data_IF_792459018860
#
_entry.id   IF_792459018860
#
_cell.length_a   1.000
_cell.length_b   1.000
_cell.length_c   1.000
_cell.angle_alpha   90.00
_cell.angle_beta   90.00
_cell.angle_gamma   90.00
#
_symmetry.space_group_name_H-M   'P 1'
#
loop_
_entity.id
_entity.type
_entity.pdbx_description
1 polymer ?
#
# COMPACT_ATOMS: atom_id res chain seq x y z
N UNK A 1 -2.89 -37.82 15.22
CA UNK A 1 -2.17 -36.41 15.87
C UNK A 1 -2.73 -35.86 16.26
N UNK A 2 -4.06 -35.00 16.64
CA UNK A 2 -4.53 -34.40 16.94
C UNK A 2 -4.45 -33.27 17.68
N UNK A 3 -4.26 -31.72 17.31
CA UNK A 3 -4.03 -30.81 17.78
C UNK A 3 -5.10 -29.25 17.10
N UNK A 4 -5.80 -29.27 18.87
CA UNK A 4 -6.57 -28.10 18.83
C UNK A 4 -6.00 -26.41 19.13
N UNK A 5 -5.92 -26.01 18.36
CA UNK A 5 -5.27 -24.46 18.47
C UNK A 5 -6.58 -23.51 18.63
N UNK A 6 -6.93 -23.27 20.19
CA UNK A 6 -7.95 -22.19 20.59
C UNK A 6 -6.79 -21.02 20.79
N UNK A 7 -7.01 -19.92 20.41
CA UNK A 7 -6.64 -18.63 20.77
C UNK A 7 -8.21 -17.69 20.50
N UNK A 8 -8.17 -17.25 21.72
CA UNK A 8 -9.49 -16.15 22.37
C UNK A 8 -8.57 -15.17 22.37
N UNK A 9 -8.54 -13.89 22.00
CA UNK A 9 -8.42 -12.57 22.23
C UNK A 9 -9.43 -11.69 22.28
N UNK A 10 -9.08 -11.35 23.59
CA UNK A 10 -10.47 -10.12 24.48
C UNK A 10 -10.37 -8.45 23.28
N UNK A 11 -11.01 -7.75 22.60
CA UNK A 11 -11.07 -6.78 22.42
C UNK A 11 -11.72 -5.62 23.39
N UNK A 12 -10.51 -4.43 23.90
CA UNK A 12 -10.60 -3.69 24.97
C UNK A 12 -11.30 -2.46 23.92
N UNK A 13 -12.31 -1.66 24.53
CA UNK A 13 -13.46 -1.03 24.35
C UNK A 13 -12.79 0.45 24.03
N UNK A 14 -12.38 1.10 23.13
CA UNK A 14 -12.84 2.62 22.92
C UNK A 14 -13.86 3.43 24.00
N UNK A 15 -13.16 4.51 24.71
CA UNK A 15 -13.95 5.45 25.67
C UNK A 15 -14.01 6.38 24.67
N UNK A 16 -15.32 6.85 24.09
CA UNK A 16 -15.94 8.21 23.76
C UNK A 16 -15.78 9.58 24.69
N UNK A 17 -15.22 10.29 24.27
CA UNK A 17 -14.85 11.78 25.14
C UNK A 17 -15.91 12.48 24.83
N UNK A 18 -16.61 13.62 25.92
CA UNK A 18 -17.80 14.08 26.12
C UNK A 18 -17.30 15.50 26.56
N UNK A 19 -18.00 16.38 25.80
CA UNK A 19 -18.54 17.52 26.50
C UNK A 19 -17.90 18.56 27.21
N UNK A 20 -17.50 19.91 26.37
CA UNK A 20 -17.04 20.97 27.18
C UNK A 20 -18.44 21.62 27.59
N UNK A 21 -18.21 21.75 29.71
CA UNK A 21 -19.04 23.05 29.97
C UNK A 21 -18.28 23.75 30.61
N UNK A 22 -18.35 24.83 30.98
CA UNK A 22 -18.16 26.28 31.78
C UNK A 22 -19.36 26.73 32.23
N UNK A 23 -19.06 26.73 33.65
CA UNK A 23 -19.35 28.47 34.06
C UNK A 23 -18.79 28.56 35.57
N UNK A 24 -18.34 29.96 35.17
CA UNK A 24 -18.89 30.75 36.45
C UNK A 24 -18.00 31.50 37.17
N UNK A 25 -17.21 32.85 37.47
CA UNK A 25 -16.45 33.68 38.28
C UNK A 25 -17.13 33.76 39.63
N UNK A 26 -16.47 34.54 40.75
CA UNK A 26 -16.59 35.16 41.84
C UNK A 26 -15.33 35.57 42.77
N UNK A 27 -15.01 36.48 43.45
CA UNK A 27 -14.78 37.17 43.52
C UNK A 27 -13.11 37.51 44.00
N UNK A 28 -12.57 38.44 43.79
CA UNK A 28 -11.13 38.94 44.06
C UNK A 28 -10.53 39.33 45.41
N UNK A 29 -9.88 38.84 46.16
CA UNK A 29 -9.16 39.35 47.50
C UNK A 29 -7.83 40.39 46.50
N UNK A 30 -8.25 41.58 47.25
CA UNK A 30 -6.95 42.36 47.33
C UNK A 30 -5.52 41.99 47.87
N UNK A 31 -4.80 41.83 47.31
CA UNK A 31 -3.67 41.95 47.16
C UNK A 31 -2.20 42.99 47.21
N UNK A 32 -1.93 43.63 48.72
CA UNK A 32 -1.13 45.02 48.50
C UNK A 32 -0.50 45.29 47.77
N UNK A 33 0.21 46.65 48.26
CA UNK A 33 0.70 47.62 46.99
C UNK A 33 2.02 47.23 47.49
N UNK A 34 2.78 46.44 49.00
CA UNK A 34 3.86 46.11 49.12
C UNK A 34 4.45 44.82 48.91
N UNK A 35 3.53 43.64 48.00
CA UNK A 35 4.34 43.02 47.64
C UNK A 35 4.87 43.39 45.97
N UNK A 36 4.45 44.20 45.29
CA UNK A 36 4.97 44.33 44.02
C UNK A 36 6.53 45.11 44.13
N UNK A 37 6.52 45.56 45.06
CA UNK A 37 7.94 46.48 45.45
C UNK A 37 9.36 45.75 45.84
N UNK A 38 8.87 44.31 47.08
CA UNK A 38 9.91 43.47 47.03
C UNK A 38 9.95 42.73 45.92
N UNK A 39 9.28 42.46 44.07
CA UNK A 39 9.36 41.80 43.09
C UNK A 39 10.40 42.70 42.17
N UNK A 40 10.67 43.66 42.60
CA UNK A 40 11.21 44.91 41.76
C UNK A 40 12.91 44.81 42.50
N UNK A 41 13.14 44.55 43.70
CA UNK A 41 14.53 44.81 44.08
C UNK A 41 15.20 43.44 44.25
N UNK A 42 14.70 42.42 43.96
CA UNK A 42 15.16 40.92 43.44
C UNK A 42 15.23 40.73 42.08
N UNK A 43 15.45 41.64 41.32
CA UNK A 43 15.35 41.51 40.05
C UNK A 43 16.99 42.19 39.59
N UNK A 44 17.74 42.09 40.53
CA UNK A 44 19.06 42.74 40.68
C UNK A 44 19.94 42.33 41.27
N UNK A 45 19.92 40.69 40.82
CA UNK A 45 21.14 40.09 41.56
C UNK A 45 21.45 39.53 40.04
N UNK A 46 22.93 40.10 40.33
CA UNK A 46 23.79 39.76 38.87
C UNK A 46 24.03 38.64 38.53
N UNK A 47 22.96 37.56 37.99
CA UNK A 47 23.15 36.53 37.30
C UNK A 47 24.21 36.66 36.64
N UNK A 48 25.25 36.11 37.04
CA UNK A 48 26.90 35.87 36.91
C UNK A 48 26.55 34.18 36.62
N UNK A 49 26.35 34.11 35.03
CA UNK A 49 26.32 32.64 34.48
C UNK A 49 27.42 31.97 35.07
N UNK A 50 27.49 31.20 35.75
CA UNK A 50 28.50 30.54 36.23
C UNK A 50 28.87 29.56 34.84
N UNK A 51 29.93 29.59 34.07
CA UNK A 51 30.53 28.89 33.33
C UNK A 51 31.18 27.53 34.07
N UNK A 52 30.99 26.32 32.81
CA UNK A 52 31.46 24.81 33.86
C UNK A 52 33.09 25.09 34.46
N UNK A 53 33.42 24.98 35.30
CA UNK A 53 34.75 24.46 35.49
C UNK A 53 35.90 24.13 34.60
N UNK A 54 35.19 22.91 33.58
CA UNK A 54 36.37 22.65 32.84
C UNK A 54 36.53 23.50 31.62
N UNK A 55 35.28 24.04 31.14
CA UNK A 55 35.69 25.59 30.01
C UNK A 55 36.74 26.84 30.62
N UNK A 56 36.16 26.86 31.91
CA UNK A 56 37.75 28.22 32.17
C UNK A 56 38.58 27.60 32.28
N UNK A 57 39.11 26.27 32.68
CA UNK A 57 40.30 25.30 32.67
C UNK A 57 40.48 25.26 31.22
N UNK A 58 39.72 24.84 30.08
CA UNK A 58 40.44 25.24 28.80
C UNK A 58 40.65 26.90 28.44
N UNK A 59 39.84 27.55 29.13
CA UNK A 59 40.35 29.02 28.28
C UNK A 59 41.84 29.21 28.98
N UNK A 60 41.95 28.51 30.18
CA UNK A 60 43.44 29.68 31.19
C UNK A 60 44.46 28.71 30.36
N UNK A 61 44.31 27.19 29.90
CA UNK A 61 45.32 26.70 28.97
C UNK A 61 45.50 27.05 27.90
N UNK A 62 44.82 27.83 26.82
CA UNK A 62 44.82 28.23 25.74
C UNK A 62 45.54 29.48 25.77
N UNK A 63 44.63 30.30 26.81
CA UNK A 63 45.32 31.75 27.30
C UNK A 63 46.67 31.97 27.66
N UNK A 64 47.47 30.26 28.27
CA UNK A 64 49.32 30.05 28.57
C UNK A 64 49.76 30.22 27.17
N UNK A 65 49.00 29.87 26.25
CA UNK A 65 49.70 29.94 25.10
C UNK A 65 50.03 31.24 23.87
N UNK A 66 49.56 32.29 24.54
CA UNK A 66 49.19 33.29 23.82
C UNK A 66 49.83 34.43 24.71
N UNK A 67 50.39 35.53 23.80
CA UNK A 67 51.50 36.35 24.36
C UNK A 67 50.78 37.63 25.74
N UNK A 68 49.61 37.73 25.40
CA UNK A 68 49.03 38.17 26.56
C UNK A 68 48.00 37.67 27.37
N UNK A 69 48.40 37.11 28.37
CA UNK A 69 47.59 35.52 28.59
C UNK A 69 46.41 36.13 29.51
N UNK A 70 46.70 37.73 30.48
CA UNK A 70 45.46 37.90 31.30
C UNK A 70 44.65 38.66 30.36
N UNK A 71 44.51 38.79 29.45
CA UNK A 71 43.37 40.07 28.09
C UNK A 71 43.25 38.83 27.97
N UNK A 72 43.66 37.62 27.02
CA UNK A 72 43.46 36.99 26.21
C UNK A 72 42.34 35.88 27.25
N UNK A 73 42.69 35.43 28.12
CA UNK A 73 41.72 34.68 29.02
C UNK A 73 40.49 35.30 29.74
N UNK A 74 40.68 36.84 29.91
CA UNK A 74 39.12 37.52 30.34
C UNK A 74 38.46 37.65 28.87
N UNK A 75 38.69 38.26 28.07
CA UNK A 75 38.41 37.75 26.09
C UNK A 75 38.10 36.69 26.14
N UNK A 76 38.25 35.89 26.22
CA UNK A 76 37.78 34.60 25.90
C UNK A 76 36.59 34.11 26.56
N UNK A 77 36.67 34.33 28.10
CA UNK A 77 35.46 34.13 29.33
C UNK A 77 34.77 35.19 28.93
N UNK A 78 34.40 36.21 28.63
CA UNK A 78 33.68 36.93 28.02
C UNK A 78 33.06 36.99 26.59
N UNK A 79 33.60 36.19 25.74
CA UNK A 79 33.12 35.88 24.57
C UNK A 79 31.95 34.29 25.07
N UNK A 80 32.69 33.40 25.83
CA UNK A 80 32.00 31.86 26.42
C UNK A 80 30.56 32.42 27.07
N UNK A 81 30.25 33.52 27.79
CA UNK A 81 29.38 33.92 28.41
C UNK A 81 28.26 34.42 27.21
N UNK A 82 28.93 35.54 26.09
CA UNK A 82 28.30 35.74 25.43
C UNK A 82 27.72 34.19 24.74
N UNK A 83 28.08 33.99 24.32
CA UNK A 83 27.73 32.29 23.38
C UNK A 83 26.71 31.49 24.51
N UNK A 84 27.03 31.12 25.92
CA UNK A 84 26.36 30.30 26.25
C UNK A 84 24.48 31.10 26.51
N UNK A 85 24.77 32.52 26.83
CA UNK A 85 23.48 33.16 26.82
C UNK A 85 22.63 33.12 25.65
N UNK A 86 22.91 33.18 24.17
CA UNK A 86 22.82 32.79 22.87
C UNK A 86 22.30 31.44 22.95
N UNK A 87 22.85 30.36 23.47
CA UNK A 87 22.94 28.84 23.10
C UNK A 87 21.43 28.50 24.29
N UNK A 88 20.95 28.99 25.62
CA UNK A 88 20.00 29.33 26.36
C UNK A 88 18.65 29.80 25.79
N UNK A 89 19.43 30.76 25.14
CA UNK A 89 17.94 31.36 24.84
C UNK A 89 17.71 30.58 23.48
N UNK A 90 18.76 29.95 22.61
CA UNK A 90 17.90 29.01 22.23
C UNK A 90 17.64 27.41 22.02
N UNK A 91 17.81 26.83 22.88
CA UNK A 91 17.54 25.62 24.09
C UNK A 91 16.17 26.06 24.28
N UNK A 92 15.76 27.17 25.20
CA UNK A 92 14.43 27.64 25.96
C UNK A 92 13.38 27.87 24.30
N UNK A 93 13.84 27.96 23.36
CA UNK A 93 12.78 27.37 22.21
C UNK A 93 12.17 28.54 21.93
N UNK A 94 13.26 29.58 21.12
CA UNK A 94 13.37 30.01 20.43
C UNK A 94 14.01 30.46 19.08
N UNK A 95 13.59 29.49 17.85
CA UNK A 95 14.40 29.28 16.96
C UNK A 95 14.62 30.33 15.97
N UNK A 96 15.53 31.42 16.16
CA UNK A 96 15.70 32.29 15.77
C UNK A 96 15.53 32.46 14.17
N UNK A 97 14.69 32.74 13.87
CA UNK A 97 14.18 32.93 12.05
C UNK A 97 15.42 33.03 11.22
N UNK A 98 15.79 32.00 10.40
CA UNK A 98 17.04 31.94 9.47
C UNK A 98 17.28 33.32 8.90
N UNK A 99 15.77 33.92 8.47
CA UNK A 99 15.88 34.61 7.70
C UNK A 99 16.79 35.67 8.15
N UNK A 100 16.51 36.26 9.39
CA UNK A 100 17.62 37.12 9.61
C UNK A 100 18.82 37.17 9.77
N UNK A 101 19.42 35.59 9.87
CA UNK A 101 21.13 35.73 9.80
C UNK A 101 21.21 35.11 8.27
N UNK A 102 20.39 34.98 7.17
CA UNK A 102 20.92 35.35 5.64
C UNK A 102 20.98 36.91 5.19
N UNK A 103 19.56 37.28 6.11
CA UNK A 103 19.98 39.15 5.13
C UNK A 103 21.43 39.69 5.71
N UNK A 104 21.93 39.15 7.00
CA UNK A 104 22.86 39.99 7.12
C UNK A 104 24.12 39.20 6.68
N UNK A 105 24.27 38.11 5.60
CA UNK A 105 25.26 37.50 4.93
C UNK A 105 25.21 38.39 3.39
N UNK A 106 26.48 39.38 3.57
CA UNK A 106 26.73 40.17 2.40
C UNK A 106 27.26 39.06 1.44
N UNK A 107 26.77 38.50 0.83
CA UNK A 107 26.99 37.16 -0.70
C UNK A 107 27.66 38.36 -1.77
N UNK A 108 28.89 38.38 -2.33
CA UNK A 108 29.39 39.18 -3.48
C UNK A 108 29.05 38.32 -4.50
N UNK A 109 27.67 39.01 -5.26
CA UNK A 109 27.46 38.52 -6.04
C UNK A 109 27.96 39.70 -7.66
N UNK A 110 28.83 38.60 -8.31
CA UNK A 110 29.14 40.00 -9.43
C UNK A 110 28.47 39.95 -10.35
N UNK A 111 28.13 41.02 -10.69
CA UNK A 111 26.62 41.65 -11.71
C UNK A 111 26.84 41.00 -13.02
N UNK A 112 25.66 40.09 -12.99
CA UNK A 112 25.11 39.10 -14.02
C UNK A 112 25.06 40.30 -15.47
N UNK A 113 26.25 39.48 -16.32
CA UNK A 113 25.75 39.97 -17.59
C UNK A 113 24.26 39.75 -18.32
N UNK A 114 24.17 40.99 -18.83
CA UNK A 114 22.15 40.67 -19.09
C UNK A 114 21.86 39.79 -19.48
N UNK A 115 21.10 38.53 -19.39
CA UNK A 115 20.39 37.69 -19.73
C UNK A 115 19.53 38.66 -20.77
N UNK A 116 19.49 38.37 -21.83
CA UNK A 116 18.19 38.98 -22.25
C UNK A 116 17.01 38.23 -21.75
N UNK A 117 16.10 39.12 -22.14
CA UNK A 117 14.77 38.98 -21.39
C UNK A 117 14.19 38.17 -22.58
N UNK A 118 14.69 37.02 -23.38
CA UNK A 118 14.05 36.04 -24.25
C UNK A 118 12.17 35.65 -23.67
N UNK A 119 11.10 35.98 -24.41
CA UNK A 119 9.94 35.47 -23.97
C UNK A 119 10.23 34.08 -23.80
N UNK A 120 10.06 33.46 -22.79
CA UNK A 120 9.19 32.14 -22.94
C UNK A 120 7.92 32.49 -23.18
N UNK A 121 7.46 31.83 -24.37
CA UNK A 121 6.11 31.31 -24.92
C UNK A 121 6.53 31.44 -26.25
N UNK A 122 6.97 30.57 -27.01
CA UNK A 122 7.17 31.14 -28.96
C UNK A 122 7.47 29.50 -29.05
N UNK A 123 6.31 28.45 -29.42
CA UNK A 123 6.54 27.52 -29.76
C UNK A 123 6.76 27.64 -30.78
N UNK A 124 7.73 27.68 -31.59
CA UNK A 124 7.89 27.42 -33.14
C UNK A 124 7.87 26.38 -33.58
N UNK A 125 6.70 25.68 -35.02
CA UNK A 125 6.98 24.81 -35.04
C UNK A 125 7.77 24.32 -36.57
N UNK A 126 8.61 23.67 -36.10
CA UNK A 126 9.28 22.85 -37.47
C UNK A 126 8.35 21.56 -38.63
N UNK A 127 8.01 22.21 -39.55
CA UNK A 127 7.14 21.25 -40.45
C UNK A 127 8.50 20.53 -41.29
N UNK A 128 9.40 20.96 -41.23
CA UNK A 128 10.31 19.78 -42.39
C UNK A 128 11.75 18.74 -41.09
N UNK A 129 11.21 18.60 -39.96
CA UNK A 129 11.81 17.13 -39.45
C UNK A 129 12.75 17.22 -39.08
N UNK A 130 13.79 18.21 -39.64
CA UNK A 130 15.01 18.59 -39.39
C UNK A 130 15.59 18.97 -38.37
N UNK A 131 15.65 18.28 -37.28
CA UNK A 131 16.19 19.54 -36.04
C UNK A 131 17.70 20.47 -36.06
N UNK A 132 17.06 21.44 -35.10
CA UNK A 132 18.46 22.55 -35.00
C UNK A 132 19.82 21.94 -34.81
N UNK A 133 20.45 22.25 -35.84
CA UNK A 133 21.86 22.22 -36.21
C UNK A 133 22.24 23.18 -35.36
N UNK A 134 23.09 23.44 -34.13
CA UNK A 134 23.83 24.81 -33.78
C UNK A 134 25.30 24.66 -34.57
N UNK A 135 24.76 26.15 -35.16
CA UNK A 135 26.19 25.81 -36.26
C UNK A 135 27.50 26.23 -35.26
N UNK A 136 28.39 25.34 -35.48
CA UNK A 136 30.04 25.47 -35.54
C UNK A 136 30.74 26.66 -35.14
N UNK A 137 30.83 26.72 -34.09
CA UNK A 137 31.91 27.60 -33.24
C UNK A 137 32.95 26.92 -32.37
N UNK A 138 34.15 27.23 -32.90
CA UNK A 138 35.76 26.90 -33.14
C UNK A 138 36.17 26.46 -31.65
N UNK A 139 35.83 24.97 -31.56
CA UNK A 139 36.65 24.62 -30.52
C UNK A 139 36.38 23.05 -30.44
N UNK A 140 37.47 22.10 -31.90
CA UNK A 140 37.31 20.80 -31.94
C UNK A 140 37.87 20.21 -31.63
N UNK A 141 38.98 20.99 -30.72
CA UNK A 141 40.20 19.77 -30.14
C UNK A 141 39.82 19.80 -28.18
N UNK A 142 38.50 20.08 -27.95
CA UNK A 142 38.02 20.30 -26.94
C UNK A 142 36.54 18.97 -26.28
N UNK A 143 36.49 18.63 -27.90
CA UNK A 143 35.31 17.93 -28.16
C UNK A 143 35.44 15.94 -27.59
N UNK A 144 36.74 15.78 -27.46
CA UNK A 144 36.75 14.34 -27.19
C UNK A 144 36.51 13.85 -25.43
N UNK A 145 36.58 15.23 -25.29
CA UNK A 145 35.87 15.07 -23.25
C UNK A 145 34.51 14.92 -23.22
N UNK A 146 34.01 16.34 -23.79
CA UNK A 146 32.25 16.32 -23.68
C UNK A 146 31.53 15.03 -24.49
N UNK A 147 31.72 14.42 -25.22
CA UNK A 147 30.49 13.44 -25.58
C UNK A 147 30.26 12.47 -24.69
N UNK A 148 29.73 12.77 -23.83
CA UNK A 148 29.15 11.90 -22.56
C UNK A 148 28.16 10.45 -23.50
N UNK A 149 29.05 9.66 -24.17
CA UNK A 149 28.40 8.59 -24.68
C UNK A 149 27.67 8.16 -23.59
N UNK A 150 26.33 7.85 -23.95
CA UNK A 150 25.72 6.81 -23.10
C UNK A 150 26.21 5.83 -22.78
N UNK A 151 25.96 5.52 -21.22
CA UNK A 151 26.37 3.80 -20.35
C UNK A 151 26.54 2.45 -21.35
N UNK A 152 25.86 2.79 -22.68
CA UNK A 152 25.13 1.76 -23.56
C UNK A 152 25.89 1.55 -24.74
N UNK A 153 26.64 2.68 -25.11
CA UNK A 153 27.78 3.01 -26.38
C UNK A 153 28.73 2.96 -26.50
N UNK A 154 28.99 1.12 -26.62
CA UNK A 154 29.94 0.69 -26.85
C UNK A 154 30.35 -0.70 -27.22
N UNK A 155 31.46 -1.32 -27.42
CA UNK A 155 31.86 -2.85 -27.79
C UNK A 155 31.00 -3.32 -26.85
N UNK A 156 30.19 -4.29 -26.94
CA UNK A 156 29.61 -5.02 -26.33
C UNK A 156 30.35 -6.67 -26.29
N UNK A 157 29.75 -7.64 -25.52
CA UNK A 157 30.17 -9.13 -25.72
C UNK A 157 29.32 -9.62 -26.57
N UNK A 158 29.75 -9.95 -28.12
CA UNK A 158 28.88 -10.63 -29.34
C UNK A 158 28.63 -12.01 -29.41
N UNK A 159 28.50 -12.38 -27.71
CA UNK A 159 28.32 -13.51 -27.79
C UNK A 159 27.01 -14.48 -27.94
N UNK A 160 26.23 -13.26 -27.62
CA UNK A 160 24.67 -13.61 -28.00
C UNK A 160 24.06 -13.35 -29.35
N UNK A 161 24.18 -14.14 -29.75
CA UNK A 161 23.09 -13.29 -30.98
C UNK A 161 21.68 -13.03 -31.05
N UNK A 162 21.06 -11.83 -31.58
CA UNK A 162 19.76 -11.72 -30.60
C UNK A 162 18.88 -12.24 -31.64
N UNK A 163 18.17 -12.65 -30.64
CA UNK A 163 16.96 -13.64 -31.13
C UNK A 163 15.99 -12.97 -32.24
N UNK A 164 15.92 -13.51 -33.44
CA UNK A 164 14.38 -12.88 -34.13
C UNK A 164 13.51 -12.61 -33.37
N UNK A 165 12.61 -11.91 -33.01
CA UNK A 165 11.39 -11.23 -32.34
C UNK A 165 10.41 -12.17 -32.82
N UNK A 166 10.40 -13.07 -33.64
CA UNK A 166 9.69 -14.61 -33.50
C UNK A 166 9.87 -15.42 -33.32
N UNK A 167 10.84 -15.85 -32.20
CA UNK A 167 10.95 -16.85 -31.28
C UNK A 167 9.65 -17.05 -30.49
N UNK A 168 8.78 -17.73 -31.21
CA UNK A 168 7.64 -18.38 -30.64
C UNK A 168 8.19 -18.86 -29.76
N UNK A 169 7.23 -18.99 -28.54
CA UNK A 169 7.55 -19.37 -27.25
C UNK A 169 7.05 -20.83 -27.47
N UNK A 170 7.45 -21.86 -27.54
CA UNK A 170 7.29 -23.53 -27.66
C UNK A 170 6.47 -23.48 -26.44
N UNK A 171 5.22 -23.94 -27.02
CA UNK A 171 4.23 -24.47 -25.90
C UNK A 171 4.62 -25.56 -24.85
N UNK A 172 5.05 -25.29 -23.43
CA UNK A 172 5.34 -25.68 -22.78
C UNK A 172 4.24 -26.40 -22.16
N UNK A 173 3.96 -27.70 -23.04
CA UNK A 173 3.01 -29.10 -22.55
C UNK A 173 3.30 -29.81 -20.85
N UNK A 174 4.28 -29.20 -20.86
CA UNK A 174 4.61 -29.94 -19.00
C UNK A 174 3.90 -29.05 -17.90
N UNK A 175 3.84 -29.01 -16.65
CA UNK A 175 3.49 -28.53 -15.73
C UNK A 175 4.74 -27.94 -15.07
N UNK A 176 4.81 -26.28 -14.63
CA UNK A 176 6.03 -25.93 -14.05
C UNK A 176 6.63 -26.97 -13.35
N UNK A 177 7.72 -27.09 -13.16
CA UNK A 177 8.75 -27.56 -12.69
C UNK A 177 8.52 -26.87 -10.60
N UNK A 178 8.72 -27.86 -9.49
CA UNK A 178 8.85 -27.01 -8.22
C UNK A 178 10.17 -25.87 -8.43
N UNK A 179 11.07 -25.98 -9.14
CA UNK A 179 12.43 -24.63 -9.26
C UNK A 179 11.48 -24.07 -9.88
N UNK A 180 10.33 -23.57 -10.63
CA UNK A 180 9.84 -22.82 -11.45
C UNK A 180 8.75 -22.33 -10.05
N UNK A 181 8.37 -22.92 -9.45
CA UNK A 181 7.33 -22.31 -8.40
C UNK A 181 7.77 -22.17 -7.38
N UNK A 182 8.91 -22.29 -7.27
CA UNK A 182 10.01 -21.47 -5.69
C UNK A 182 10.39 -19.97 -6.21
N UNK A 183 10.52 -20.77 -7.44
CA UNK A 183 11.50 -19.16 -8.27
C UNK A 183 10.12 -18.16 -8.18
N UNK A 184 9.23 -18.56 -9.00
CA UNK A 184 7.89 -17.68 -8.95
C UNK A 184 7.41 -16.69 -7.50
N UNK A 185 7.43 -17.89 -6.58
CA UNK A 185 7.26 -17.28 -5.21
C UNK A 185 8.30 -16.59 -4.61
N UNK A 186 9.45 -16.26 -5.00
CA UNK A 186 10.47 -15.92 -4.45
C UNK A 186 10.65 -14.42 -4.83
N UNK A 187 10.07 -14.11 -6.36
CA UNK A 187 9.86 -13.16 -7.39
C UNK A 187 8.30 -12.41 -6.82
N UNK A 188 7.69 -13.44 -6.54
CA UNK A 188 6.40 -12.56 -5.75
C UNK A 188 6.65 -11.91 -4.29
N UNK A 189 7.39 -13.12 -3.49
CA UNK A 189 7.88 -12.29 -2.24
C UNK A 189 8.93 -10.62 -2.24
N UNK A 190 9.35 -10.37 -3.01
CA UNK A 190 10.03 -9.43 -3.65
C UNK A 190 8.82 -7.96 -3.93
N UNK A 191 8.02 -8.45 -4.35
CA UNK A 191 7.29 -7.46 -4.92
C UNK A 191 5.89 -7.44 -3.82
N UNK A 192 5.81 -8.22 -2.75
CA UNK A 192 4.86 -8.03 -2.06
C UNK A 192 5.38 -7.12 -1.01
N UNK A 193 4.02 -5.96 -0.78
CA UNK A 193 4.63 -5.12 0.22
C UNK A 193 3.41 -4.62 1.02
N UNK A 194 3.22 -4.19 2.51
CA UNK A 194 2.12 -4.03 3.10
C UNK A 194 1.31 -2.98 2.20
N UNK A 195 -0.25 -3.15 2.40
CA UNK A 195 -1.00 -2.34 1.84
C UNK A 195 -0.88 -0.84 1.90
N UNK A 196 -1.10 0.18 1.05
CA UNK A 196 -0.55 1.41 1.25
C UNK A 196 -1.79 2.32 1.24
N UNK A 197 -3.21 1.73 0.91
CA UNK A 197 -4.30 1.99 1.39
C UNK A 197 -5.25 0.61 1.37
N UNK A 198 -6.53 1.45 1.79
CA UNK A 198 -7.52 0.14 2.00
C UNK A 198 -8.07 -0.35 1.12
N UNK A 199 -8.12 0.73 -0.14
CA UNK A 199 -8.34 0.13 -1.53
C UNK A 199 -7.72 -0.80 -1.86
N UNK A 200 -6.32 -0.83 -1.85
CA UNK A 200 -5.40 -1.94 -1.78
C UNK A 200 -5.74 -3.52 -0.72
N UNK A 201 -5.76 -3.35 0.69
CA UNK A 201 -6.46 -3.97 1.24
C UNK A 201 -7.75 -4.40 0.76
N UNK A 202 -8.86 -3.56 0.64
CA UNK A 202 -9.76 -4.68 -0.18
C UNK A 202 -9.72 -5.05 -1.19
N UNK A 203 -8.89 -5.10 -2.37
CA UNK A 203 -8.50 -5.78 -3.69
C UNK A 203 -7.61 -6.52 -3.05
N UNK A 204 -6.59 -6.77 -2.08
CA UNK A 204 -6.34 -8.07 -1.54
C UNK A 204 -7.32 -9.33 -1.13
N UNK A 205 -7.85 -8.49 -0.34
CA UNK A 205 -9.37 -9.19 0.32
C UNK A 205 -10.50 -10.04 -1.27
N UNK A 206 -10.40 -9.22 -2.06
CA UNK A 206 -11.13 -9.95 -2.70
C UNK A 206 -10.73 -10.66 -3.83
N UNK A 207 -9.18 -10.64 -4.41
CA UNK A 207 -7.95 -11.70 -5.07
C UNK A 207 -8.19 -13.04 -3.66
N UNK A 208 -8.41 -12.77 -2.90
CA UNK A 208 -8.16 -13.74 -1.88
C UNK A 208 -9.74 -14.49 -1.47
N UNK A 209 -10.66 -14.07 -1.87
CA UNK A 209 -12.36 -14.27 -1.99
C UNK A 209 -13.09 -14.45 -0.53
N UNK A 210 -12.67 -13.14 0.56
CA UNK A 210 -12.99 -13.18 1.56
C UNK A 210 -13.89 -11.92 1.52
N UNK A 211 -14.06 -10.68 0.30
CA UNK A 211 -14.61 -9.76 -0.15
C UNK A 211 -15.64 -10.33 -0.95
N UNK A 212 -16.62 -9.99 -1.29
CA UNK A 212 -17.91 -10.70 -2.78
C UNK A 212 -17.04 -9.19 -4.06
N UNK A 213 -17.16 -9.95 -4.97
CA UNK A 213 -17.25 -9.45 -5.73
C UNK A 213 -18.00 -8.37 -6.31
N UNK A 214 -17.68 -7.53 -7.24
CA UNK A 214 -18.67 -6.28 -7.54
C UNK A 214 -19.02 -6.46 -8.99
N UNK A 215 -19.90 -6.89 -10.09
CA UNK A 215 -21.22 -6.43 -8.93
C UNK A 215 -21.95 -7.57 -8.40
N UNK A 216 -22.56 -7.35 -7.47
CA UNK A 216 -22.67 -8.74 -7.11
C UNK A 216 -24.03 -9.28 -7.69
N UNK A 217 -23.52 -10.65 -7.68
CA UNK A 217 -23.98 -12.01 -8.40
C UNK A 217 -25.29 -12.44 -7.04
N UNK A 218 -26.14 -12.65 -7.15
CA UNK A 218 -26.58 -13.94 -5.61
C UNK A 218 -26.00 -14.88 -6.41
N UNK A 219 -25.79 -15.28 -7.74
CA UNK A 219 -25.49 -16.86 -7.77
C UNK A 219 -23.85 -17.31 -7.44
N UNK A 220 -23.21 -16.68 -7.10
CA UNK A 220 -21.85 -16.84 -6.87
C UNK A 220 -21.24 -17.89 -6.05
N UNK A 221 -20.97 -18.91 -6.46
CA UNK A 221 -20.59 -19.92 -5.85
C UNK A 221 -21.47 -21.48 -6.44
N UNK A 222 -22.56 -21.29 -6.95
CA UNK A 222 -23.39 -21.94 -7.72
C UNK A 222 -23.04 -22.35 -9.00
N UNK A 223 -21.44 -23.02 -9.26
CA UNK A 223 -20.87 -22.83 -10.68
C UNK A 223 -21.12 -24.38 -11.27
N UNK A 224 -21.48 -25.15 -10.54
CA UNK A 224 -21.42 -26.38 -11.32
C UNK A 224 -22.84 -26.32 -12.21
N UNK A 225 -24.01 -25.70 -11.55
CA UNK A 225 -25.35 -25.49 -12.08
C UNK A 225 -25.42 -24.74 -13.00
N UNK A 226 -24.49 -23.71 -13.04
CA UNK A 226 -24.33 -22.24 -14.23
C UNK A 226 -24.10 -22.79 -15.08
N UNK A 227 -23.44 -23.66 -15.43
CA UNK A 227 -22.82 -24.62 -16.81
C UNK A 227 -24.03 -25.43 -17.46
N UNK A 228 -24.86 -25.90 -16.25
CA UNK A 228 -25.94 -26.71 -17.11
C UNK A 228 -27.32 -26.25 -17.84
N UNK A 229 -27.82 -25.95 -18.65
CA UNK A 229 -28.86 -25.67 -19.29
C UNK A 229 -30.39 -26.14 -19.02
N UNK A 230 -31.26 -25.38 -19.02
CA UNK A 230 -32.09 -25.38 -18.82
C UNK A 230 -32.91 -26.69 -18.78
N UNK A 231 -33.15 -27.34 -20.06
CA UNK A 231 -33.43 -28.15 -20.46
C UNK A 231 -33.14 -29.31 -19.80
N UNK A 232 -31.96 -29.35 -18.80
CA UNK A 232 -31.72 -31.03 -18.35
C UNK A 232 -32.72 -30.83 -16.89
N UNK A 233 -32.55 -29.53 -16.48
CA UNK A 233 -33.77 -29.57 -15.39
C UNK A 233 -35.15 -30.06 -15.25
N UNK A 234 -35.64 -29.35 -16.57
CA UNK A 234 -37.33 -29.30 -17.03
C UNK A 234 -37.46 -30.89 -17.73
N UNK A 235 -36.54 -31.05 -18.60
CA UNK A 235 -37.14 -32.57 -19.41
C UNK A 235 -35.54 -33.71 -19.18
N UNK A 236 -36.68 -34.25 -17.84
CA UNK A 236 -36.31 -35.59 -17.52
C UNK A 236 -36.87 -36.74 -18.11
N UNK A 237 -37.41 -36.40 -19.21
CA UNK A 237 -38.23 -37.88 -19.82
C UNK A 237 -37.64 -38.65 -20.82
N UNK A 238 -36.09 -38.40 -20.61
CA UNK A 238 -35.08 -38.91 -21.25
C UNK A 238 -34.55 -40.02 -20.34
N UNK A 239 -34.63 -39.76 -19.09
CA UNK A 239 -34.58 -41.03 -17.88
C UNK A 239 -35.75 -42.11 -17.86
N UNK A 240 -36.49 -41.56 -18.31
CA UNK A 240 -38.17 -42.25 -18.52
C UNK A 240 -38.08 -43.51 -19.45
N UNK A 241 -36.83 -44.01 -20.35
CA UNK A 241 -37.13 -44.96 -21.22
C UNK A 241 -36.97 -46.18 -20.36
N UNK A 242 -36.17 -45.85 -19.28
CA UNK A 242 -35.86 -47.89 -18.70
C UNK A 242 -37.27 -48.21 -18.41
N UNK A 243 -38.58 -47.39 -18.06
CA UNK A 243 -40.23 -47.85 -17.49
C UNK A 243 -40.93 -47.80 -18.59
N UNK A 244 -42.11 -48.62 -17.73
CA UNK A 244 -42.77 -49.25 -19.26
C UNK A 244 -43.59 -48.12 -19.72
N UNK A 245 -43.56 -48.02 -20.90
CA UNK A 245 -44.09 -46.61 -21.81
C UNK A 245 -45.91 -46.79 -21.32
N UNK A 246 -46.63 -47.85 -21.18
CA UNK A 246 -47.99 -47.66 -20.59
C UNK A 246 -48.41 -48.16 -19.19
N UNK A 247 -48.68 -47.62 -18.43
CA UNK A 247 -49.58 -48.56 -17.06
C UNK A 247 -49.02 -47.12 -15.98
N UNK A 248 -50.00 -47.96 -14.62
CA UNK A 248 -50.09 -47.03 -13.39
C UNK A 248 -48.70 -46.30 -13.12
N UNK A 249 -47.28 -47.00 -13.48
CA UNK A 249 -45.79 -46.87 -12.78
C UNK A 249 -45.42 -45.94 -13.51
N UNK A 250 -45.96 -45.47 -15.11
CA UNK A 250 -45.62 -44.51 -16.04
C UNK A 250 -46.32 -43.47 -15.67
N UNK A 251 -47.40 -43.35 -15.18
CA UNK A 251 -48.35 -42.08 -14.66
C UNK A 251 -47.57 -41.79 -13.54
N UNK A 252 -47.16 -42.56 -12.34
CA UNK A 252 -46.41 -42.36 -11.30
C UNK A 252 -45.28 -41.74 -11.60
N UNK A 253 -44.71 -42.18 -12.49
CA UNK A 253 -43.22 -41.34 -12.46
C UNK A 253 -43.18 -40.59 -13.13
N UNK A 254 -44.47 -40.05 -14.08
CA UNK A 254 -44.41 -38.53 -15.13
C UNK A 254 -45.36 -37.86 -13.78
N UNK A 255 -45.87 -38.46 -12.34
CA UNK A 255 -46.32 -37.26 -11.57
C UNK A 255 -44.53 -36.85 -11.33
N UNK A 256 -43.87 -37.49 -10.50
CA UNK A 256 -42.87 -37.72 -10.17
C UNK A 256 -41.76 -36.62 -10.70
N UNK A 257 -41.79 -36.79 -12.24
CA UNK A 257 -40.90 -36.26 -12.69
C UNK A 257 -41.18 -34.37 -13.14
N UNK A 258 -42.89 -34.45 -13.33
CA UNK A 258 -43.76 -33.18 -13.04
C UNK A 258 -43.16 -32.40 -11.54
N UNK A 259 -42.77 -33.05 -10.77
CA UNK A 259 -42.74 -32.80 -9.74
C UNK A 259 -40.96 -32.03 -9.25
N UNK A 260 -39.92 -33.35 -10.03
CA UNK A 260 -38.79 -33.10 -10.09
C UNK A 260 -38.46 -31.96 -10.67
N UNK A 261 -38.69 -31.36 -11.99
CA UNK A 261 -38.74 -30.25 -13.07
C UNK A 261 -39.37 -29.14 -12.26
N UNK A 262 -40.69 -28.99 -11.21
CA UNK A 262 -40.85 -28.01 -10.78
C UNK A 262 -39.77 -27.34 -9.59
N UNK A 263 -38.77 -28.13 -8.84
CA UNK A 263 -38.21 -28.30 -8.25
C UNK A 263 -36.47 -27.16 -8.29
N UNK A 264 -36.52 -26.07 -7.64
CA UNK A 264 -34.80 -24.79 -7.92
C UNK A 264 -34.55 -25.28 -7.00
N UNK A 265 -34.84 -25.89 -5.89
CA UNK A 265 -33.65 -26.34 -4.61
C UNK A 265 -32.94 -28.10 -5.51
N UNK A 266 -32.74 -28.73 -6.24
CA UNK A 266 -32.27 -29.90 -7.00
C UNK A 266 -31.58 -29.79 -7.65
N UNK A 267 -30.17 -30.40 -7.77
CA UNK A 267 -29.56 -30.33 -8.47
C UNK A 267 -29.40 -31.34 -10.00
N UNK A 268 -29.64 -31.79 -10.61
CA UNK A 268 -29.69 -32.33 -11.71
C UNK A 268 -29.57 -33.66 -11.33
N UNK A 269 -27.96 -33.39 -10.97
CA UNK A 269 -27.38 -34.96 -10.39
C UNK A 269 -28.56 -35.51 -9.23
N UNK A 270 -28.90 -34.88 -8.08
CA UNK A 270 -30.24 -35.66 -7.32
C UNK A 270 -31.32 -35.60 -8.14
N UNK A 271 -31.61 -35.14 -8.90
CA UNK A 271 -32.84 -35.74 -9.45
C UNK A 271 -32.55 -36.99 -10.65
N UNK A 272 -31.55 -37.43 -11.02
CA UNK A 272 -31.29 -38.57 -11.93
C UNK A 272 -31.11 -39.28 -11.10
N UNK A 273 -30.44 -39.25 -9.16
CA UNK A 273 -30.40 -40.29 -8.38
C UNK A 273 -31.54 -40.47 -8.00
N UNK A 274 -32.41 -39.18 -7.75
CA UNK A 274 -34.06 -39.79 -7.02
C UNK A 274 -34.83 -41.19 -8.33
N UNK A 275 -34.34 -40.80 -9.59
CA UNK A 275 -35.11 -41.43 -10.42
C UNK A 275 -34.35 -42.68 -10.24
N UNK A 276 -33.35 -43.31 -10.47
CA UNK A 276 -32.38 -44.46 -10.17
C UNK A 276 -33.03 -45.27 -9.36
N UNK A 277 -33.26 -44.43 -7.86
CA UNK A 277 -33.78 -44.72 -6.52
C UNK A 277 -35.12 -45.76 -6.74
N UNK A 278 -36.04 -44.92 -7.72
CA UNK A 278 -37.35 -45.47 -7.99
C UNK A 278 -37.09 -46.84 -8.96
N UNK A 279 -36.31 -46.59 -10.12
CA UNK A 279 -36.06 -48.05 -10.51
C UNK A 279 -35.27 -49.07 -9.77
N UNK A 280 -34.58 -49.14 -8.59
CA UNK A 280 -34.18 -49.96 -8.31
C UNK A 280 -35.18 -50.35 -6.99
N UNK A 281 -36.16 -49.80 -7.32
CA UNK A 281 -37.01 -50.24 -5.81
C UNK A 281 -38.22 -50.64 -6.35
N UNK A 282 -38.20 -50.70 -7.62
CA UNK A 282 -39.27 -51.01 -8.30
C UNK A 282 -38.60 -52.66 -8.95
N UNK A 283 -37.06 -52.79 -9.30
CA UNK A 283 -36.58 -53.85 -9.68
C UNK A 283 -36.74 -54.74 -8.24
N UNK A 284 -36.54 -54.31 -7.06
CA UNK A 284 -37.05 -55.18 -5.87
C UNK A 284 -37.97 -55.68 -5.62
N UNK A 285 -39.26 -55.10 -6.01
CA UNK A 285 -40.38 -54.80 -5.65
C UNK A 285 -41.07 -55.59 -6.90
N UNK A 286 -41.03 -56.55 -7.80
CA UNK A 286 -41.15 -56.64 -9.00
C UNK A 286 -41.86 -57.96 -8.71
N UNK A 287 -42.02 -58.83 -7.78
CA UNK A 287 -43.02 -60.09 -7.43
C UNK A 287 -44.01 -59.14 -6.73
N UNK A 288 -44.09 -58.25 -6.48
CA UNK A 288 -45.74 -57.83 -5.63
C UNK A 288 -46.38 -56.98 -6.98
N UNK A 289 -45.49 -56.52 -7.66
CA UNK A 289 -45.89 -56.02 -9.24
C UNK A 289 -46.88 -57.08 -10.36
N UNK A 290 -45.99 -58.09 -10.29
CA UNK A 290 -46.87 -59.46 -10.63
C UNK A 290 -47.75 -60.06 -9.87
N UNK A 291 -47.91 -59.79 -8.62
CA UNK A 291 -49.36 -59.95 -8.05
C UNK A 291 -51.12 -59.18 -8.05
N UNK A 292 -49.84 -57.60 -7.56
CA UNK A 292 -51.14 -56.64 -8.49
C UNK A 292 -51.72 -56.52 -10.01
N UNK A 293 -51.42 -57.78 -10.88
CA UNK A 293 -51.98 -57.42 -11.98
C UNK A 293 -51.45 -56.40 -12.66
N UNK A 294 -50.28 -55.30 -12.35
CA UNK A 294 -50.07 -54.31 -12.82
C UNK A 294 -49.23 -54.41 -13.98
N UNK A 295 -49.43 -55.30 -15.42
CA UNK A 295 -49.19 -55.71 -15.90
C UNK A 295 -47.59 -54.58 -16.67
N UNK A 296 -46.32 -55.23 -16.70
CA UNK A 296 -45.52 -54.61 -17.26
C UNK A 296 -45.50 -54.94 -18.67
N UNK A 297 -46.18 -54.09 -19.26
CA UNK A 297 -45.74 -53.80 -20.86
C UNK A 297 -45.38 -52.89 -21.22
#
# INVERSE_FOLDING_TARGET
MKVEVTTKKKFRGLKVQKGKEFPRDAPGALESATSMFQKATSGIESQSVTLSPELVAAASAVASSMPNKRRAESELLQQLRKHESVSDAQKKGQTKNIGNIIADMKIGKRPNMRASARAANQIHFDDDGRGYTHDRGVNSDLEGARNRKGLFVGKRLNIFQVPPDTAELEPRDSSPSLWDMELANQIAAVTKRPPRNGFEEMIQWTRDGKLWRYPINNEEGLEEEADIPFHEHVFLEKHLEDFPKQGPIRHFMELVITGLSKNPHLTVRQKTEHIAWFREYFQQKEDLLKEAEVYLN
#
